data_IF_168120285552
#
_entry.id   IF_168120285552
#
_cell.length_a   1.000
_cell.length_b   1.000
_cell.length_c   1.000
_cell.angle_alpha   90.00
_cell.angle_beta   90.00
_cell.angle_gamma   90.00
#
_symmetry.space_group_name_H-M   'P 1'
#
loop_
_entity.id
_entity.type
_entity.pdbx_description
1 polymer ?
#
# COMPACT_ATOMS: atom_id res chain seq x y z
N UNK A 1 10.87 -6.83 27.46
CA UNK A 1 9.71 -5.85 26.88
C UNK A 1 9.68 -6.19 25.19
N UNK A 2 8.31 -6.19 24.84
CA UNK A 2 8.18 -6.60 23.10
C UNK A 2 9.05 -5.47 22.69
N UNK A 3 9.11 -6.29 20.76
CA UNK A 3 10.23 -5.29 19.66
C UNK A 3 8.72 -4.02 19.75
N UNK A 4 9.22 -2.60 19.40
CA UNK A 4 8.56 -1.73 18.78
C UNK A 4 8.48 -2.04 17.76
N UNK A 5 7.43 -2.61 17.03
CA UNK A 5 7.01 -2.36 15.33
C UNK A 5 6.13 -1.94 15.20
N UNK A 6 6.89 -0.57 14.70
CA UNK A 6 5.66 0.74 14.25
C UNK A 6 4.64 0.28 13.36
N UNK A 7 3.33 0.69 12.84
CA UNK A 7 2.47 0.61 12.13
C UNK A 7 3.58 1.64 10.91
N UNK A 8 3.43 1.35 9.95
CA UNK A 8 3.61 2.12 8.32
C UNK A 8 3.49 2.59 8.29
N UNK A 9 4.04 3.97 8.01
CA UNK A 9 3.18 5.51 7.79
C UNK A 9 4.08 6.28 6.97
N UNK A 10 5.13 5.93 6.25
CA UNK A 10 6.01 6.02 4.71
C UNK A 10 6.08 5.21 4.10
N UNK A 11 6.62 5.30 2.87
CA UNK A 11 7.27 4.68 1.81
C UNK A 11 8.58 3.81 2.29
N UNK A 12 9.32 4.07 2.92
CA UNK A 12 10.57 3.80 3.75
C UNK A 12 10.23 2.78 5.03
N UNK A 13 8.97 2.42 5.16
CA UNK A 13 8.29 1.74 6.31
C UNK A 13 8.23 0.33 5.31
N UNK A 14 8.28 0.47 4.21
CA UNK A 14 7.83 -1.07 3.43
C UNK A 14 9.13 -1.63 3.30
N UNK A 15 9.09 -2.90 3.17
CA UNK A 15 10.32 -3.53 2.70
C UNK A 15 9.74 -4.26 0.57
N UNK A 16 10.53 -3.34 0.06
CA UNK A 16 9.87 -2.66 -1.36
C UNK A 16 11.24 -3.48 -2.45
N UNK A 17 10.51 -4.14 -3.16
CA UNK A 17 11.48 -4.39 -4.76
C UNK A 17 12.27 -3.30 -4.74
N UNK A 18 13.56 -3.03 -5.21
CA UNK A 18 14.47 -1.85 -5.74
C UNK A 18 13.41 -1.10 -6.92
N UNK A 19 13.14 -1.98 -8.07
CA UNK A 19 11.51 -1.49 -9.29
C UNK A 19 10.52 -0.93 -8.41
N UNK A 20 9.95 -1.54 -7.87
CA UNK A 20 8.41 -1.23 -7.09
C UNK A 20 9.16 0.21 -6.63
N UNK A 21 9.83 0.21 -5.60
CA UNK A 21 10.18 1.48 -5.09
C UNK A 21 10.98 2.44 -6.03
N UNK A 22 11.70 2.31 -7.25
CA UNK A 22 11.33 3.38 -8.11
C UNK A 22 10.52 3.85 -8.55
N UNK A 23 9.55 3.26 -9.07
CA UNK A 23 8.31 3.34 -9.72
C UNK A 23 7.09 4.42 -8.75
N UNK A 24 7.10 3.69 -7.40
CA UNK A 24 5.84 4.15 -6.38
C UNK A 24 7.00 5.71 -5.97
N UNK A 25 8.20 6.38 -5.85
CA UNK A 25 9.22 7.35 -5.57
C UNK A 25 8.46 8.22 -6.93
N UNK A 26 8.59 7.65 -8.38
CA UNK A 26 8.01 8.61 -9.34
C UNK A 26 6.96 9.04 -9.40
N UNK A 27 5.30 8.56 -9.10
CA UNK A 27 4.57 8.78 -8.58
C UNK A 27 4.39 9.99 -7.40
N UNK A 28 5.44 9.46 -6.40
CA UNK A 28 4.81 10.40 -5.54
C UNK A 28 6.10 11.47 -5.66
N UNK A 29 7.05 11.38 -5.95
CA UNK A 29 8.04 12.96 -6.86
C UNK A 29 7.46 13.90 -8.08
N UNK A 30 5.71 13.04 -8.05
CA UNK A 30 5.51 13.97 -9.62
C UNK A 30 6.61 13.65 -11.05
N UNK A 31 7.75 13.12 -11.10
CA UNK A 31 7.69 12.20 -12.16
C UNK A 31 7.30 12.04 -12.98
N UNK A 32 6.53 11.09 -12.45
CA UNK A 32 5.44 10.59 -13.82
C UNK A 32 4.02 11.31 -13.65
N UNK A 33 3.15 11.81 -14.36
CA UNK A 33 1.98 12.29 -13.82
C UNK A 33 0.87 11.73 -13.82
N UNK A 34 0.59 11.40 -12.52
CA UNK A 34 -0.33 10.57 -12.27
C UNK A 34 -1.88 11.17 -11.38
N UNK A 35 -2.64 10.82 -11.47
CA UNK A 35 -3.32 9.94 -12.85
C UNK A 35 -3.07 10.96 -14.12
N UNK A 36 -3.52 10.08 -15.10
CA UNK A 36 -2.67 10.90 -16.58
C UNK A 36 -2.44 9.51 -17.68
N UNK A 37 -2.62 10.18 -18.89
CA UNK A 37 -2.05 9.05 -20.25
C UNK A 37 -2.65 8.10 -19.92
N UNK A 38 -4.22 8.12 -19.54
CA UNK A 38 -5.23 6.98 -19.38
C UNK A 38 -4.80 5.43 -18.67
N UNK A 39 -3.59 6.09 -17.12
CA UNK A 39 -3.43 5.45 -15.94
C UNK A 39 -4.08 5.93 -14.97
N UNK A 40 -4.96 5.65 -14.19
CA UNK A 40 -5.71 6.17 -12.72
C UNK A 40 -5.81 4.97 -11.77
N UNK A 41 -4.93 4.12 -12.20
CA UNK A 41 -4.68 3.31 -10.50
C UNK A 41 -3.63 2.96 -10.83
N UNK A 42 -3.22 2.99 -9.36
CA UNK A 42 -2.21 2.13 -8.61
C UNK A 42 -2.12 0.48 -8.45
N UNK A 43 -2.01 -0.60 -8.58
CA UNK A 43 -1.74 -2.07 -8.57
C UNK A 43 -1.23 -2.72 -7.92
N UNK A 44 -1.54 -2.92 -6.63
CA UNK A 44 -0.54 -3.53 -5.41
C UNK A 44 -0.61 -5.27 -5.76
N UNK A 45 0.48 -5.92 -5.93
CA UNK A 45 -0.04 -7.59 -6.58
C UNK A 45 0.84 -8.20 -4.95
N UNK A 46 0.64 -9.55 -4.75
CA UNK A 46 2.04 -9.92 -3.74
C UNK A 46 1.30 -11.26 -3.18
N UNK A 47 2.14 -12.01 -2.41
CA UNK A 47 1.37 -12.83 -1.50
C UNK A 47 0.87 -11.82 -0.80
N UNK A 48 0.10 -13.15 0.11
CA UNK A 48 -1.22 -12.46 1.23
C UNK A 48 0.10 -12.36 2.51
N UNK A 49 -0.27 -11.14 3.58
CA UNK A 49 0.41 -10.73 4.86
C UNK A 49 1.85 -9.68 3.82
N UNK A 50 1.77 -9.50 2.74
CA UNK A 50 3.04 -8.19 2.52
C UNK A 50 3.10 -7.17 2.53
N UNK A 51 1.67 -6.51 3.49
CA UNK A 51 1.09 -5.24 3.70
C UNK A 51 0.64 -4.27 2.05
N UNK A 52 0.34 -5.05 1.33
CA UNK A 52 -0.52 -4.68 0.50
C UNK A 52 -1.99 -3.43 0.75
N UNK A 53 -3.18 -4.00 1.71
CA UNK A 53 -3.92 -3.62 2.15
C UNK A 53 -3.54 -2.38 3.27
N UNK A 54 -2.30 -1.97 3.58
CA UNK A 54 -1.80 -1.28 4.78
C UNK A 54 -1.22 -0.03 3.66
N UNK A 55 -1.08 -0.23 2.61
CA UNK A 55 0.61 0.41 1.54
C UNK A 55 -1.12 1.00 0.69
N UNK A 56 -2.39 0.43 0.66
CA UNK A 56 -3.21 1.19 0.10
C UNK A 56 -4.00 1.99 0.70
N UNK A 57 -4.12 1.98 1.60
CA UNK A 57 -4.66 2.94 2.97
C UNK A 57 -3.91 4.20 2.86
N UNK A 58 -2.58 4.60 3.18
CA UNK A 58 -1.53 4.85 3.10
C UNK A 58 -1.40 6.01 1.78
N UNK A 59 -1.81 5.80 0.28
CA UNK A 59 -1.30 5.99 -0.50
C UNK A 59 -2.18 7.25 -0.99
N UNK A 60 -3.44 7.13 -0.50
CA UNK A 60 -4.00 8.54 -0.90
C UNK A 60 -3.15 9.72 0.17
N UNK A 61 -3.81 9.44 1.17
CA UNK A 61 -2.47 10.58 1.72
C UNK A 61 -1.23 10.91 1.00
N UNK A 62 -0.42 9.92 0.52
CA UNK A 62 1.23 10.31 0.23
C UNK A 62 0.66 11.11 -1.28
N UNK A 63 -0.11 10.59 -1.96
CA UNK A 63 -0.75 11.44 -3.16
C UNK A 63 -1.19 12.81 -3.20
N UNK A 64 -2.25 13.05 -2.08
CA UNK A 64 -2.96 14.18 -1.94
C UNK A 64 -1.79 15.14 -1.08
N UNK A 65 -1.08 14.81 -0.22
CA UNK A 65 0.36 15.62 0.13
C UNK A 65 1.47 16.33 -1.50
N UNK A 66 1.49 15.35 -2.28
CA UNK A 66 2.33 15.65 -3.28
C UNK A 66 1.15 16.66 -4.26
N UNK A 67 0.12 16.77 -4.33
CA UNK A 67 -0.85 17.33 -5.45
C UNK A 67 -1.23 18.66 -4.70
N UNK A 68 -1.14 18.95 -3.26
CA UNK A 68 -1.55 19.87 -2.93
C UNK A 68 -1.07 20.98 -2.04
N UNK A 69 0.99 20.09 -2.44
CA UNK A 69 1.88 21.15 -1.72
C UNK A 69 1.62 22.82 -2.45
N UNK A 70 1.94 22.65 -3.85
CA UNK A 70 2.30 24.03 -4.45
C UNK A 70 0.86 24.79 -3.91
N UNK A 71 -0.33 24.03 -4.21
CA UNK A 71 -1.84 24.85 -3.75
C UNK A 71 -1.24 25.65 -2.45
N UNK A 72 -1.01 24.75 -1.32
CA UNK A 72 -0.78 25.26 0.20
C UNK A 72 0.05 25.92 0.41
N UNK A 73 1.11 25.96 -0.49
CA UNK A 73 2.28 27.52 -0.27
C UNK A 73 1.43 28.38 -1.13
N UNK A 74 0.49 29.00 -1.50
CA UNK A 74 -0.19 29.96 -2.05
C UNK A 74 -1.46 30.01 -0.90
N UNK A 75 -1.77 29.47 0.12
CA UNK A 75 -2.82 29.85 0.84
C UNK A 75 -2.28 30.19 2.22
N UNK A 76 -3.11 31.56 2.87
CA UNK A 76 -2.67 32.21 4.14
C UNK A 76 -2.36 31.06 5.03
N UNK A 77 -1.30 31.28 6.50
CA UNK A 77 -0.95 30.62 6.90
C UNK A 77 -2.47 30.90 8.47
N UNK A 78 -3.03 29.47 8.30
CA UNK A 78 -4.01 29.19 9.12
C UNK A 78 -5.57 29.07 8.37
N UNK A 79 -5.18 28.92 6.79
CA UNK A 79 -6.30 28.05 6.45
C UNK A 79 -5.94 26.11 5.50
N UNK A 80 -5.12 26.07 6.79
CA UNK A 80 -4.02 24.91 6.48
C UNK A 80 -5.27 23.64 6.16
N UNK A 81 -5.27 22.74 4.89
CA UNK A 81 -6.42 21.76 4.81
C UNK A 81 -5.33 20.29 4.86
N UNK A 82 -5.97 20.01 5.94
CA UNK A 82 -5.22 18.93 6.28
C UNK A 82 -5.11 17.83 5.00
N UNK A 83 -4.18 17.40 4.10
CA UNK A 83 -4.04 17.04 2.99
C UNK A 83 -3.76 15.70 3.17
N UNK A 84 -3.02 15.20 4.96
CA UNK A 84 -2.10 13.40 5.27
C UNK A 84 -3.94 12.99 5.31
N UNK A 85 -4.79 13.27 5.30
CA UNK A 85 -5.94 12.71 5.65
C UNK A 85 -7.35 13.14 4.72
N UNK A 86 -7.17 12.06 3.78
CA UNK A 86 -8.32 12.34 2.53
C UNK A 86 -9.24 11.84 2.64
N UNK A 87 -10.41 12.26 2.36
CA UNK A 87 -11.55 11.56 2.10
C UNK A 87 -11.33 10.26 1.42
N UNK A 88 -11.36 8.57 1.85
CA UNK A 88 -11.18 7.65 0.85
C UNK A 88 -12.51 6.87 0.90
N UNK A 89 -12.75 6.23 0.07
CA UNK A 89 -14.10 5.55 -0.34
C UNK A 89 -13.08 4.00 -0.19
N UNK A 90 -13.63 2.78 0.84
CA UNK A 90 -12.63 1.87 0.62
C UNK A 90 -14.07 0.12 0.50
N UNK A 91 -13.52 -0.12 -0.53
CA UNK A 91 -14.46 -1.43 -0.63
C UNK A 91 -13.66 -2.67 -0.72
N UNK A 92 -14.23 -3.44 0.10
CA UNK A 92 -13.57 -4.94 -0.22
C UNK A 92 -14.40 -5.70 -0.74
N UNK A 93 -13.79 -6.37 -2.03
CA UNK A 93 -14.02 -6.87 -3.21
C UNK A 93 -14.38 -8.79 -2.52
N UNK A 94 -15.00 -8.79 -1.20
CA UNK A 94 -15.42 -10.20 -0.89
C UNK A 94 -16.10 -10.74 -1.65
N UNK A 95 -16.73 -12.08 -1.20
CA UNK A 95 -18.08 -12.53 -2.01
C UNK A 95 -19.17 -12.12 -1.46
N UNK A 96 -19.99 -11.93 -2.43
CA UNK A 96 -21.05 -11.07 -2.46
C UNK A 96 -20.79 -9.78 -2.57
N UNK A 97 -19.99 -9.04 -2.70
CA UNK A 97 -19.86 -7.32 -2.70
C UNK A 97 -18.87 -7.29 -3.70
N UNK A 98 -18.64 -8.72 -4.91
CA UNK A 98 -17.92 -8.43 -6.32
C UNK A 98 -18.46 -8.20 -7.85
N UNK A 99 -20.02 -7.96 -7.10
CA UNK A 99 -20.54 -7.42 -8.52
C UNK A 99 -20.44 -5.84 -9.49
N UNK A 100 -21.40 -5.93 -10.44
CA UNK A 100 -21.04 -4.90 -11.61
C UNK A 100 -21.64 -4.17 -10.54
N UNK A 101 -22.91 -4.38 -9.48
CA UNK A 101 -23.41 -3.46 -8.62
C UNK A 101 -23.05 -2.21 -7.70
N UNK A 102 -21.49 -3.00 -7.33
CA UNK A 102 -20.61 -2.22 -6.41
C UNK A 102 -20.02 -1.41 -7.51
N UNK A 103 -19.67 -1.97 -8.67
CA UNK A 103 -19.06 -0.39 -9.45
C UNK A 103 -19.60 0.70 -9.59
N UNK A 104 -21.51 0.26 -10.36
CA UNK A 104 -22.04 1.21 -10.29
C UNK A 104 -22.68 2.40 -8.59
N UNK A 105 -22.75 1.81 -7.83
CA UNK A 105 -22.41 2.81 -6.22
C UNK A 105 -21.13 3.09 -6.23
N UNK A 106 -20.44 3.01 -6.44
CA UNK A 106 -18.59 3.62 -6.81
C UNK A 106 -18.81 4.89 -7.70
N UNK A 107 -19.78 4.54 -8.77
CA UNK A 107 -19.61 5.39 -9.90
C UNK A 107 -20.62 6.65 -9.42
N UNK A 108 -22.15 6.35 -9.05
CA UNK A 108 -22.28 7.23 -8.54
C UNK A 108 -22.32 7.97 -7.47
N UNK A 109 -21.46 7.76 -6.55
CA UNK A 109 -20.77 8.49 -5.71
C UNK A 109 -19.40 9.22 -5.94
N UNK A 110 -18.47 8.52 -6.93
CA UNK A 110 -17.32 9.66 -7.75
C UNK A 110 -17.99 10.77 -8.87
N UNK A 111 -19.30 10.36 -8.93
CA UNK A 111 -20.01 11.89 -10.06
C UNK A 111 -20.28 12.89 -9.01
N UNK A 112 -19.91 13.01 -7.85
CA UNK A 112 -20.44 13.93 -7.03
C UNK A 112 -18.96 14.43 -6.65
N UNK A 113 -19.19 16.04 -6.18
CA UNK A 113 -17.80 16.64 -6.27
C UNK A 113 -17.11 16.05 -4.98
N UNK A 114 -15.81 15.66 -5.04
CA UNK A 114 -14.85 15.36 -4.03
C UNK A 114 -14.57 16.89 -3.04
N UNK A 115 -14.45 16.83 -1.92
CA UNK A 115 -13.92 17.45 -0.83
C UNK A 115 -12.40 17.29 -0.41
N UNK A 116 -11.40 16.79 -1.32
CA UNK A 116 -10.28 16.49 -0.98
C UNK A 116 -10.00 17.69 -1.86
N UNK A 117 -8.47 18.57 -0.87
CA UNK A 117 -7.96 19.37 -1.55
C UNK A 117 -7.71 19.23 -3.03
N UNK A 118 -7.26 18.43 -3.48
CA UNK A 118 -6.69 18.09 -4.65
C UNK A 118 -7.38 17.99 -5.90
N UNK A 119 -9.33 18.09 -5.72
CA UNK A 119 -10.68 17.49 -6.11
C UNK A 119 -10.68 16.02 -6.46
N UNK A 120 -9.94 15.48 -6.20
CA UNK A 120 -9.45 13.64 -6.42
C UNK A 120 -10.64 12.67 -5.49
N UNK A 121 -11.33 12.31 -6.18
CA UNK A 121 -11.88 11.18 -5.43
C UNK A 121 -10.67 9.79 -5.11
N UNK A 122 -10.75 9.21 -4.07
CA UNK A 122 -10.19 7.87 -4.16
C UNK A 122 -10.68 6.90 -3.74
N UNK A 123 -10.65 5.99 -4.51
CA UNK A 123 -11.03 4.42 -4.22
C UNK A 123 -10.15 3.46 -4.56
N UNK A 124 -10.22 2.77 -3.13
CA UNK A 124 -9.78 1.56 -2.78
C UNK A 124 -10.19 0.53 -3.15
N UNK A 125 -10.07 -0.63 -3.86
CA UNK A 125 -10.72 -1.70 -4.36
C UNK A 125 -9.45 -3.01 -3.68
N UNK A 126 -10.04 -3.16 -2.06
CA UNK A 126 -8.95 -4.82 -1.93
C UNK A 126 -9.74 -6.21 -2.39
N UNK A 127 -8.49 -7.22 -2.80
CA UNK A 127 -9.28 -8.03 -3.19
C UNK A 127 -9.57 -8.14 -4.72
N UNK A 128 -8.95 -7.13 -5.76
CA UNK A 128 -9.58 -6.91 -7.01
C UNK A 128 -9.77 -8.66 -7.80
N UNK A 129 -9.09 -9.15 -8.07
CA UNK A 129 -9.62 -10.75 -8.08
C UNK A 129 -10.38 -11.52 -7.80
N UNK A 130 -11.63 -10.75 -6.71
CA UNK A 130 -12.42 -11.55 -6.55
C UNK A 130 -13.54 -11.23 -6.87
N UNK A 131 -13.55 -10.18 -8.00
CA UNK A 131 -14.68 -9.52 -9.18
C UNK A 131 -14.91 -10.14 -9.88
N UNK A 132 -16.65 -10.14 -10.36
CA UNK A 132 -16.62 -10.51 -11.56
C UNK A 132 -16.23 -10.10 -13.22
N UNK A 133 -16.52 -10.64 -14.06
CA UNK A 133 -15.91 -10.22 -15.18
C UNK A 133 -16.83 -9.49 -15.43
N UNK A 134 -18.14 -8.81 -15.31
CA UNK A 134 -18.64 -7.95 -15.51
C UNK A 134 -18.55 -6.93 -14.62
N UNK A 135 -17.72 -6.99 -13.21
CA UNK A 135 -17.57 -5.99 -12.37
C UNK A 135 -16.15 -5.47 -13.15
N UNK A 136 -15.39 -6.16 -13.93
CA UNK A 136 -14.32 -5.92 -13.76
C UNK A 136 -14.69 -4.81 -15.42
N UNK A 137 -15.22 -5.28 -15.89
CA UNK A 137 -15.74 -4.73 -17.37
C UNK A 137 -16.48 -2.65 -17.04
N UNK A 138 -16.75 -3.13 -16.30
CA UNK A 138 -17.62 -2.12 -15.92
C UNK A 138 -16.48 -0.88 -14.91
N UNK A 139 -15.56 -1.69 -14.58
CA UNK A 139 -14.27 -0.63 -13.62
C UNK A 139 -13.83 -0.21 -14.53
N UNK A 140 -13.63 -0.72 -16.04
CA UNK A 140 -12.47 -0.34 -16.51
C UNK A 140 -13.22 1.11 -17.28
N UNK A 141 -14.67 1.09 -17.30
CA UNK A 141 -14.95 2.50 -18.10
C UNK A 141 -14.85 3.86 -16.82
N UNK A 142 -15.29 3.37 -15.66
CA UNK A 142 -14.79 4.12 -14.61
C UNK A 142 -13.50 4.56 -14.55
N UNK A 143 -12.45 3.92 -14.60
CA UNK A 143 -11.01 4.20 -14.58
C UNK A 143 -10.67 4.78 -15.64
N UNK A 144 -11.78 5.42 -16.23
CA UNK A 144 -11.63 6.76 -17.50
C UNK A 144 -11.82 7.91 -16.93
N UNK A 145 -12.25 8.02 -15.44
CA UNK A 145 -12.55 9.06 -15.46
C UNK A 145 -11.27 10.32 -14.56
N UNK A 146 -10.92 11.09 -15.14
CA UNK A 146 -9.59 11.74 -14.83
C UNK A 146 -9.85 12.52 -13.28
N UNK A 147 -10.36 13.10 -12.39
CA UNK A 147 -11.20 13.09 -11.42
C UNK A 147 -11.15 11.89 -10.21
N UNK A 148 -10.56 10.35 -10.83
CA UNK A 148 -10.92 9.69 -9.81
C UNK A 148 -9.38 8.71 -9.80
N UNK A 149 -8.30 8.51 -8.66
CA UNK A 149 -7.51 7.90 -8.72
C UNK A 149 -7.88 6.58 -7.63
N UNK A 150 -7.53 4.81 -8.55
CA UNK A 150 -8.08 4.10 -7.86
C UNK A 150 -6.77 3.39 -7.35
N UNK A 151 -6.82 2.77 -5.88
CA UNK A 151 -5.74 1.90 -5.52
C UNK A 151 -6.38 0.16 -5.23
N UNK A 152 -5.71 -0.47 -5.91
CA UNK A 152 -6.31 -1.70 -6.22
C UNK A 152 -5.56 -2.64 -5.90
N UNK A 153 -5.81 -3.84 -5.01
CA UNK A 153 -4.81 -5.00 -4.15
C UNK A 153 -5.44 -6.14 -5.01
N UNK A 154 -4.38 -6.96 -4.82
CA UNK A 154 -4.71 -8.41 -4.99
C UNK A 154 -3.92 -9.42 -4.99
N UNK A 155 -3.77 -10.65 -4.73
CA UNK A 155 -2.80 -11.94 -4.12
C UNK A 155 -3.08 -12.43 -5.80
N UNK A 156 -3.52 -12.55 -7.09
CA UNK A 156 -3.85 -13.22 -8.32
C UNK A 156 -3.48 -12.15 -9.00
N UNK A 157 -2.49 -11.68 -9.55
CA UNK A 157 -2.49 -10.81 -10.62
C UNK A 157 -3.12 -11.12 -12.39
N UNK A 158 -2.80 -12.72 -12.92
CA UNK A 158 -3.53 -13.42 -13.53
C UNK A 158 -5.19 -13.40 -13.48
N UNK A 159 -5.87 -13.60 -12.50
CA UNK A 159 -7.31 -12.92 -12.07
C UNK A 159 -8.09 -11.92 -12.05
N UNK A 160 -6.91 -10.82 -12.54
CA UNK A 160 -7.28 -9.69 -12.98
C UNK A 160 -7.18 -8.91 -14.55
N UNK A 161 -8.36 -8.54 -14.67
CA UNK A 161 -8.36 -8.32 -16.15
C UNK A 161 -7.62 -7.58 -16.75
N UNK A 162 -7.05 -7.83 -18.34
CA UNK A 162 -5.96 -7.18 -18.76
C UNK A 162 -6.19 -5.70 -19.03
N UNK A 163 -7.24 -5.53 -19.27
CA UNK A 163 -7.62 -3.67 -19.78
C UNK A 163 -7.41 -2.84 -18.11
N UNK A 164 -7.75 -3.55 -16.99
CA UNK A 164 -7.73 -2.95 -15.40
C UNK A 164 -5.99 -2.60 -15.74
N UNK A 165 -5.30 -3.64 -15.27
CA UNK A 165 -3.90 -4.17 -15.71
C UNK A 165 -2.98 -2.98 -16.70
N UNK A 166 -3.64 -2.29 -17.68
CA UNK A 166 -3.14 -1.68 -18.30
C UNK A 166 -3.49 -0.41 -18.09
N UNK A 167 -4.52 -0.27 -17.61
CA UNK A 167 -4.51 1.22 -16.88
C UNK A 167 -4.11 1.63 -15.08
N UNK A 168 -3.28 0.68 -14.83
CA UNK A 168 -2.65 0.63 -13.37
C UNK A 168 -1.16 0.66 -13.85
N UNK A 169 -0.62 1.23 -12.68
CA UNK A 169 0.91 1.39 -12.29
C UNK A 169 0.91 -0.19 -11.52
N UNK A 170 1.36 -0.98 -12.30
CA UNK A 170 1.56 -2.06 -10.64
C UNK A 170 2.58 -1.93 -10.39
N UNK A 171 2.76 -2.36 -8.91
CA UNK A 171 3.58 -2.49 -8.15
C UNK A 171 3.44 -3.99 -7.24
N UNK A 172 4.52 -4.59 -7.61
CA UNK A 172 5.01 -5.75 -7.36
C UNK A 172 5.28 -6.01 -5.33
N UNK A 173 4.67 -6.36 -4.69
CA UNK A 173 4.39 -6.43 -2.74
C UNK A 173 5.12 -7.73 -2.56
N UNK A 174 5.63 -8.41 -4.00
CA UNK A 174 6.11 -9.42 -3.31
C UNK A 174 7.73 -9.76 -2.64
N UNK A 175 8.36 -10.72 -2.20
CA UNK A 175 9.75 -10.24 -0.80
C UNK A 175 10.45 -9.20 -1.51
N UNK A 176 11.02 -8.42 -1.03
CA UNK A 176 12.20 -7.81 -1.13
C UNK A 176 13.44 -8.74 -0.70
N UNK A 177 14.79 -8.08 -1.40
CA UNK A 177 15.57 -8.94 -0.85
C UNK A 177 15.92 -8.85 0.47
N UNK A 178 16.37 -10.44 1.02
CA UNK A 178 16.61 -10.51 2.02
C UNK A 178 17.64 -9.45 3.07
N UNK A 179 18.61 -8.96 1.94
CA UNK A 179 19.41 -7.55 2.49
C UNK A 179 18.71 -6.62 2.96
N UNK A 180 17.45 -5.90 2.15
CA UNK A 180 16.27 -5.26 2.86
C UNK A 180 16.12 -5.26 4.00
N UNK A 181 15.40 -6.24 3.87
CA UNK A 181 14.93 -7.17 5.52
C UNK A 181 15.92 -7.16 6.29
N UNK A 182 17.03 -7.62 6.42
CA UNK A 182 18.05 -7.35 7.44
C UNK A 182 18.40 -6.00 7.83
N UNK A 183 18.54 -5.27 7.10
CA UNK A 183 18.64 -3.48 7.54
C UNK A 183 17.54 -3.31 8.32
N UNK A 184 16.16 -3.64 8.13
CA UNK A 184 14.82 -2.73 8.49
C UNK A 184 14.65 -3.54 9.83
N UNK A 185 14.40 -4.80 9.98
CA UNK A 185 14.83 -5.38 11.30
C UNK A 185 15.61 -5.35 12.22
N UNK A 186 17.34 -4.67 12.10
CA UNK A 186 17.98 -4.57 12.97
C UNK A 186 17.48 -2.87 13.28
N UNK A 187 16.98 -2.02 12.56
CA UNK A 187 16.38 -0.71 12.47
C UNK A 187 15.42 -1.03 13.70
N UNK A 188 14.44 -2.22 13.34
CA UNK A 188 13.47 -1.82 14.78
C UNK A 188 14.12 -2.69 16.07
N UNK A 189 14.81 -2.83 16.10
CA UNK A 189 16.09 -3.49 17.34
C UNK A 189 16.31 -2.36 17.67
N UNK A 190 16.99 -1.47 17.02
CA UNK A 190 17.75 -0.10 17.31
C UNK A 190 16.69 0.68 17.95
N UNK A 191 15.81 0.79 17.43
CA UNK A 191 14.08 1.22 17.95
C UNK A 191 13.90 0.94 18.99
N UNK A 192 14.30 -0.18 19.66
CA UNK A 192 13.54 -0.86 20.73
C UNK A 192 14.70 -0.57 22.23
N UNK A 193 16.02 -0.29 22.05
CA UNK A 193 16.99 -0.34 22.38
C UNK A 193 17.56 -1.69 22.76
N UNK A 194 17.25 -2.65 21.63
CA UNK A 194 18.07 -4.05 22.07
C UNK A 194 18.95 -4.14 20.90
N UNK A 195 19.26 -5.19 21.22
CA UNK A 195 20.61 -6.37 20.35
C UNK A 195 20.24 -6.87 19.41
N UNK A 196 20.32 -6.86 17.92
CA UNK A 196 19.52 -7.45 16.74
C UNK A 196 20.25 -8.50 16.65
N UNK A 197 19.59 -10.00 16.62
CA UNK A 197 20.23 -11.56 16.22
C UNK A 197 21.08 -11.26 15.07
N UNK A 198 22.12 -12.32 14.99
CA UNK A 198 23.05 -12.25 14.05
C UNK A 198 22.68 -12.08 12.36
N UNK A 199 23.03 -11.57 11.60
CA UNK A 199 22.50 -11.29 9.96
C UNK A 199 22.22 -13.13 9.21
N UNK A 200 22.97 -14.10 9.52
CA UNK A 200 22.36 -14.78 9.04
C UNK A 200 20.84 -15.95 10.07
N UNK A 201 20.77 -15.20 11.22
CA UNK A 201 19.62 -15.68 11.60
C UNK A 201 18.48 -14.79 11.12
N UNK A 202 18.76 -13.41 11.49
CA UNK A 202 17.75 -13.05 10.86
C UNK A 202 17.53 -13.07 9.58
N UNK A 203 18.30 -13.61 8.48
CA UNK A 203 18.27 -13.61 6.78
C UNK A 203 17.14 -15.52 6.96
N UNK A 204 17.46 -16.13 8.08
CA UNK A 204 16.54 -17.72 8.02
C UNK A 204 15.19 -18.11 8.13
N UNK A 205 15.06 -16.40 9.45
CA UNK A 205 13.51 -15.65 9.42
C UNK A 205 13.01 -15.54 8.05
N UNK A 206 13.80 -14.13 7.53
CA UNK A 206 13.15 -13.93 6.26
C UNK A 206 12.83 -14.89 5.10
N UNK A 207 13.64 -15.41 5.04
CA UNK A 207 13.61 -17.18 4.15
C UNK A 207 12.17 -17.98 4.26
N UNK A 208 12.35 -18.14 5.66
CA UNK A 208 10.83 -18.79 6.23
C UNK A 208 9.77 -18.24 5.85
N UNK A 209 9.59 -16.90 6.20
CA UNK A 209 8.50 -16.08 5.74
C UNK A 209 7.08 -16.00 4.39
N UNK A 210 8.93 -16.62 3.08
CA UNK A 210 8.53 -16.43 2.18
C UNK A 210 7.35 -15.35 1.62
N UNK A 211 7.97 -14.10 2.13
CA UNK A 211 7.45 -12.76 1.82
C UNK A 211 6.70 -11.97 2.37
N UNK A 212 5.95 -12.87 3.18
CA UNK A 212 5.13 -12.57 3.95
C UNK A 212 5.95 -11.71 5.33
N UNK A 213 5.71 -9.96 4.80
CA UNK A 213 5.53 -9.56 5.96
C UNK A 213 4.98 -9.54 7.73
N UNK A 214 4.05 -9.89 7.76
CA UNK A 214 3.60 -10.42 8.73
C UNK A 214 3.79 -11.75 9.20
N UNK A 215 4.42 -12.73 8.72
CA UNK A 215 4.87 -13.75 9.52
C UNK A 215 6.38 -13.62 9.43
N UNK A 216 7.12 -12.95 9.43
CA UNK A 216 8.40 -12.34 9.27
C UNK A 216 8.61 -11.57 10.53
N UNK A 217 7.68 -10.75 10.69
CA UNK A 217 7.56 -9.62 11.56
C UNK A 217 6.85 -10.58 12.98
N UNK A 218 6.40 -11.34 12.75
CA UNK A 218 5.73 -11.97 14.23
C UNK A 218 6.86 -13.00 14.63
N UNK A 219 7.20 -13.74 13.57
CA UNK A 219 8.93 -14.77 14.21
C UNK A 219 9.49 -14.08 14.49
N UNK A 220 9.93 -13.01 13.99
CA UNK A 220 10.73 -11.71 14.69
C UNK A 220 11.04 -11.64 16.36
N UNK A 221 9.49 -11.35 16.52
CA UNK A 221 9.00 -10.86 18.06
C UNK A 221 8.76 -12.38 18.69
N UNK A 222 8.88 -13.65 18.19
CA UNK A 222 8.65 -14.81 19.09
C UNK A 222 10.10 -15.29 19.15
N UNK A 223 11.01 -15.26 18.18
CA UNK A 223 12.49 -14.96 18.19
C UNK A 223 12.57 -14.06 19.46
N UNK A 224 12.85 -13.24 19.67
CA UNK A 224 13.12 -12.09 20.51
C UNK A 224 12.35 -12.76 21.86
N UNK A 225 11.76 -13.02 22.23
CA UNK A 225 10.91 -13.25 22.99
C UNK A 225 11.34 -14.71 23.97
N UNK A 226 11.52 -15.67 23.01
CA UNK A 226 12.26 -16.82 23.54
C UNK A 226 13.82 -16.78 23.87
N UNK A 227 14.28 -15.86 23.27
CA UNK A 227 16.13 -15.33 23.46
C UNK A 227 15.68 -14.60 24.92
N UNK A 228 14.36 -13.59 25.11
CA UNK A 228 14.67 -12.65 26.98
C UNK A 228 14.15 -13.91 28.02
N UNK A 229 13.52 -14.86 27.80
CA UNK A 229 13.15 -16.00 28.45
C UNK A 229 14.41 -16.98 29.16
N UNK A 230 15.28 -17.10 27.87
CA UNK A 230 16.54 -17.91 28.29
C UNK A 230 17.89 -17.11 29.13
N UNK A 231 17.72 -15.54 28.79
CA UNK A 231 18.39 -15.16 30.04
C UNK A 231 18.10 -14.79 31.42
N UNK A 232 16.60 -14.89 31.33
CA UNK A 232 16.03 -14.69 32.49
C UNK A 232 16.11 -15.84 33.85
N UNK A 233 16.37 -17.09 32.92
CA UNK A 233 16.50 -18.59 33.49
C UNK A 233 18.61 -18.63 34.13
N UNK A 234 19.11 -18.10 33.45
CA UNK A 234 20.43 -18.16 33.38
C UNK A 234 21.05 -17.32 34.86
#
# INVERSE_FOLDING_TARGET
>A
MALNISTPSSPDDFALMPHTRAKLEAVLDGTVKFPGNGVSALLLYGVYGSGKTTMAKLLPGWLETVKTTPVLQSIPVGSIIDSTQPNIDFYSCAQGQNGASLIGQIQSHVMTMSFNPSCLHYVILDEVDNLTAAAHASLKAIMNYTHVVFVLTTNHLNKVDPGVINRSIVLDMNSAPTSVWVSKIKAIYAASGKTPPPDQAIAGVVDAGNGSARTILTDIEITQSIRERQFEDE
#
